data_IF_106104522243
#
_entry.id   IF_106104522243
#
_cell.length_a   1.000
_cell.length_b   1.000
_cell.length_c   1.000
_cell.angle_alpha   90.00
_cell.angle_beta   90.00
_cell.angle_gamma   90.00
#
_symmetry.space_group_name_H-M   'P 1'
#
loop_
_entity.id
_entity.type
_entity.pdbx_description
1 polymer ?
#
# COMPACT_ATOMS: atom_id res chain seq x y z
N UNK A 1 -12.96 -24.79 -4.51
CA UNK A 1 -12.89 -23.46 -3.87
C UNK A 1 -12.21 -22.99 -2.75
N UNK A 2 -11.56 -24.07 -1.74
CA UNK A 2 -10.61 -24.20 -0.56
C UNK A 2 -9.05 -22.63 -1.47
N UNK A 3 -8.58 -23.22 -2.28
CA UNK A 3 -7.49 -22.72 -2.78
C UNK A 3 -8.05 -21.28 -3.37
N UNK A 4 -8.91 -20.53 -3.59
CA UNK A 4 -9.24 -19.65 -4.32
C UNK A 4 -10.18 -18.51 -2.64
N UNK A 5 -10.44 -19.44 -1.42
CA UNK A 5 -10.22 -18.21 -0.75
C UNK A 5 -8.80 -18.39 -0.10
N UNK A 6 -8.10 -19.56 -0.07
CA UNK A 6 -6.85 -19.14 0.44
C UNK A 6 -5.38 -18.14 -0.03
N UNK A 7 -5.82 -17.86 -1.45
CA UNK A 7 -5.22 -17.27 -2.33
C UNK A 7 -5.75 -16.10 -2.09
N UNK A 8 -7.21 -15.30 -1.95
CA UNK A 8 -7.91 -14.30 -1.17
C UNK A 8 -7.13 -13.59 -0.11
N UNK A 9 -6.94 -14.90 0.92
CA UNK A 9 -6.15 -14.59 2.12
C UNK A 9 -5.19 -14.21 2.38
N UNK A 10 -4.38 -14.86 1.24
CA UNK A 10 -3.11 -14.42 0.98
C UNK A 10 -2.85 -13.15 0.20
N UNK A 11 -3.76 -12.76 -0.76
CA UNK A 11 -3.93 -11.18 -1.23
C UNK A 11 -4.02 -10.09 0.13
N UNK A 12 -5.29 -10.20 0.92
CA UNK A 12 -5.06 -9.70 2.16
C UNK A 12 -3.98 -9.52 2.93
N UNK A 13 -3.38 -10.64 3.36
CA UNK A 13 -2.32 -10.50 4.04
C UNK A 13 -1.38 -9.90 3.48
N UNK A 14 -0.79 -9.77 2.11
CA UNK A 14 -0.02 -9.36 1.23
C UNK A 14 -0.30 -7.39 1.11
N UNK A 15 -1.13 -7.30 0.78
CA UNK A 15 -2.04 -6.00 1.51
C UNK A 15 -1.62 -5.25 2.73
N UNK A 16 -1.79 -6.40 4.01
CA UNK A 16 -1.24 -5.81 5.11
C UNK A 16 0.34 -5.26 5.38
N UNK A 17 0.88 -6.44 5.08
CA UNK A 17 2.30 -6.69 5.26
C UNK A 17 2.68 -5.38 4.05
N UNK A 18 2.37 -4.85 2.68
CA UNK A 18 2.86 -3.74 2.27
C UNK A 18 2.56 -2.62 3.03
N UNK A 19 1.07 -2.70 3.50
CA UNK A 19 1.00 -1.67 4.60
C UNK A 19 1.58 -0.94 5.63
N UNK A 20 2.13 -2.37 6.39
CA UNK A 20 3.51 -2.17 7.56
C UNK A 20 4.39 -1.84 6.52
N UNK A 21 5.00 -1.92 6.11
CA UNK A 21 6.26 -1.81 5.51
C UNK A 21 6.49 -0.54 4.93
N UNK A 22 5.49 0.02 4.30
CA UNK A 22 5.04 1.18 3.53
C UNK A 22 5.02 2.22 4.71
N UNK A 23 4.84 2.31 5.97
CA UNK A 23 4.86 3.24 6.83
C UNK A 23 6.12 3.54 7.22
N UNK A 24 6.80 2.48 8.08
CA UNK A 24 8.25 2.42 7.55
C UNK A 24 8.86 2.97 7.08
N UNK A 25 9.48 2.56 5.66
CA UNK A 25 9.59 3.16 4.46
C UNK A 25 9.44 4.76 4.71
N UNK A 26 8.09 5.14 4.67
CA UNK A 26 7.67 6.31 4.99
C UNK A 26 9.07 7.46 5.59
N UNK A 27 9.24 6.84 7.23
CA UNK A 27 9.56 7.86 7.56
C UNK A 27 11.37 7.83 7.24
N UNK A 28 11.82 7.27 6.21
CA UNK A 28 13.15 7.17 6.01
C UNK A 28 12.89 8.24 4.46
N UNK A 29 13.84 9.71 5.52
CA UNK A 29 14.52 11.02 4.68
C UNK A 29 15.70 10.84 4.63
N UNK A 30 16.02 11.72 3.95
CA UNK A 30 17.80 11.65 3.47
C UNK A 30 17.89 13.30 3.38
N UNK A 31 18.76 14.24 3.92
CA UNK A 31 18.86 15.75 4.12
C UNK A 31 20.32 15.67 3.11
N UNK A 32 19.85 16.19 1.65
CA UNK A 32 21.17 16.51 0.83
C UNK A 32 20.66 17.96 0.18
N UNK A 33 21.20 19.16 0.74
CA UNK A 33 20.92 20.55 1.07
C UNK A 33 19.38 20.91 1.32
N UNK A 34 18.36 19.76 0.59
CA UNK A 34 17.15 19.95 1.21
C UNK A 34 16.23 18.48 1.79
N UNK A 35 15.27 18.26 2.43
CA UNK A 35 14.82 17.09 2.61
C UNK A 35 14.55 16.08 1.61
N UNK A 36 14.77 15.22 1.20
CA UNK A 36 14.20 14.15 0.24
C UNK A 36 13.51 12.86 0.85
N UNK A 37 12.18 12.69 0.97
CA UNK A 37 11.20 11.82 1.05
C UNK A 37 11.76 10.60 0.25
N UNK A 38 12.83 9.97 0.04
CA UNK A 38 13.04 8.86 -0.48
C UNK A 38 12.16 8.14 -0.22
N UNK A 39 12.23 7.51 1.20
CA UNK A 39 11.01 6.81 1.70
C UNK A 39 9.74 6.36 0.56
N UNK A 40 9.19 7.46 0.36
CA UNK A 40 7.95 7.77 -0.27
C UNK A 40 7.78 7.11 -1.70
N UNK A 41 9.11 7.27 -2.29
CA UNK A 41 9.49 7.01 -3.82
C UNK A 41 9.31 5.71 -3.92
N UNK A 42 9.82 5.06 -2.67
CA UNK A 42 10.44 3.55 -3.35
C UNK A 42 8.77 2.99 -2.60
N UNK A 43 8.57 3.26 -1.29
CA UNK A 43 6.95 2.70 -1.33
C UNK A 43 6.04 3.08 -2.55
N UNK A 44 6.08 4.15 -3.21
CA UNK A 44 5.10 4.44 -4.29
C UNK A 44 5.57 2.97 -5.50
N UNK A 45 6.87 2.81 -5.73
CA UNK A 45 7.42 1.86 -6.27
C UNK A 45 6.68 0.38 -5.96
N UNK A 46 6.93 0.15 -5.44
CA UNK A 46 6.62 -1.10 -4.17
C UNK A 46 5.53 -1.52 -4.31
N UNK A 47 4.54 -0.57 -3.89
CA UNK A 47 2.41 -0.41 -4.25
C UNK A 47 2.29 -0.92 -5.91
N UNK A 48 3.12 -0.15 -6.13
CA UNK A 48 2.86 -0.10 -8.05
C UNK A 48 2.75 -1.24 -8.42
N UNK A 49 4.27 -2.01 -8.14
CA UNK A 49 4.26 -3.23 -8.62
C UNK A 49 3.69 -4.14 -7.93
N UNK A 50 3.14 -4.33 -6.79
CA UNK A 50 2.55 -5.09 -6.18
C UNK A 50 1.03 -5.34 -6.42
N UNK A 51 0.37 -4.36 -6.80
CA UNK A 51 -1.04 -4.24 -7.64
C UNK A 51 -0.66 -4.82 -8.82
N UNK A 52 0.38 -4.48 -9.54
CA UNK A 52 0.34 -4.92 -11.02
C UNK A 52 1.05 -6.48 -11.12
N UNK A 53 2.00 -6.86 -10.21
CA UNK A 53 2.07 -8.82 -10.02
C UNK A 53 0.44 -9.42 -9.76
N UNK A 54 -0.51 -8.68 -8.95
CA UNK A 54 -1.71 -9.34 -8.40
C UNK A 54 -2.20 -9.76 -9.28
N UNK A 55 -2.25 -8.19 -9.98
CA UNK A 55 -3.55 -8.16 -12.13
C UNK A 55 -3.28 -9.19 -13.07
N UNK A 56 -1.68 -9.19 -12.96
CA UNK A 56 -1.47 -9.96 -13.97
C UNK A 56 -1.01 -11.57 -13.71
N UNK A 57 -1.28 -11.98 -12.39
CA UNK A 57 -1.09 -12.94 -11.92
C UNK A 57 -2.61 -13.79 -11.83
N UNK A 58 -3.01 -13.23 -11.05
CA UNK A 58 -4.43 -13.71 -10.68
C UNK A 58 -5.46 -13.30 -11.90
N UNK A 59 -5.36 -12.44 -12.49
CA UNK A 59 -6.22 -12.01 -14.44
C UNK A 59 -7.46 -11.62 -13.21
N UNK A 60 -7.62 -10.66 -12.10
CA UNK A 60 -9.24 -10.66 -10.96
C UNK A 60 -8.86 -9.41 -10.36
N UNK A 61 -9.89 -8.59 -10.73
CA UNK A 61 -10.17 -7.39 -10.13
C UNK A 61 -10.41 -7.92 -8.27
N UNK A 62 -10.82 -9.06 -7.86
CA UNK A 62 -10.79 -9.05 -6.50
C UNK A 62 -10.37 -9.22 -5.72
N UNK A 63 -9.27 -9.99 -6.45
CA UNK A 63 -7.91 -9.97 -5.18
C UNK A 63 -7.07 -8.52 -5.12
N UNK A 64 -7.26 -7.86 -6.22
CA UNK A 64 -6.57 -6.54 -5.74
C UNK A 64 -7.27 -5.44 -5.30
N UNK A 65 -8.74 -5.87 -5.24
CA UNK A 65 -9.84 -5.49 -4.46
C UNK A 65 -9.53 -6.00 -2.82
N UNK A 66 -9.06 -6.66 -2.81
CA UNK A 66 -9.01 -7.72 -1.65
C UNK A 66 -7.29 -7.31 -0.73
N UNK A 67 -6.43 -7.30 -1.54
CA UNK A 67 -5.14 -6.68 -1.29
C UNK A 67 -5.74 -4.87 -0.80
N UNK A 68 -5.92 -4.43 -1.66
CA UNK A 68 -6.46 -2.91 -1.21
C UNK A 68 -7.10 -2.84 0.67
N UNK A 69 -8.27 -4.01 0.63
CA UNK A 69 -8.90 -3.78 1.73
C UNK A 69 -7.54 -3.84 2.63
N UNK A 70 -7.19 -4.91 2.56
CA UNK A 70 -5.76 -5.42 3.63
C UNK A 70 -4.80 -3.88 3.63
N UNK A 71 -4.55 -3.33 2.82
CA UNK A 71 -3.43 -2.50 2.63
C UNK A 71 -4.49 -1.30 3.65
N UNK A 72 -5.66 -0.68 3.72
CA UNK A 72 -6.36 0.23 3.75
C UNK A 72 -6.77 0.27 5.41
N UNK A 73 -7.26 -0.92 5.40
CA UNK A 73 -7.43 -1.19 6.88
C UNK A 73 -6.13 -0.73 7.80
N UNK A 74 -4.60 -1.49 7.82
CA UNK A 74 -3.41 -1.34 7.99
C UNK A 74 -3.47 0.45 8.33
N UNK A 75 -3.21 0.89 6.91
CA UNK A 75 -2.72 2.28 7.20
C UNK A 75 -3.81 3.52 7.94
N UNK A 76 -4.76 2.83 8.25
CA UNK A 76 -5.84 4.00 9.14
C UNK A 76 -5.36 3.50 10.04
N UNK A 77 -5.21 2.12 10.62
CA UNK A 77 -5.16 1.80 12.16
C UNK A 77 -3.33 2.38 12.68
N UNK A 78 -2.56 1.98 11.21
CA UNK A 78 -1.38 3.15 12.03
C UNK A 78 -1.71 4.65 12.06
N UNK A 79 -2.33 5.05 11.40
CA UNK A 79 -3.17 6.87 11.78
C UNK A 79 -3.24 7.01 12.98
N UNK A 80 -3.90 6.16 13.65
CA UNK A 80 -4.54 6.28 14.83
C UNK A 80 -3.62 6.24 16.12
N UNK A 81 -3.70 7.16 16.70
CA UNK A 81 -2.15 7.13 18.40
C UNK A 81 -2.26 5.70 19.29
N UNK A 82 -2.85 4.76 18.76
CA UNK A 82 -2.47 4.18 19.24
C UNK A 82 -0.71 3.44 19.73
N UNK A 83 -0.43 3.21 21.30
CA UNK A 83 0.83 2.55 21.85
C UNK A 83 2.11 3.06 20.97
N UNK A 84 1.95 3.35 20.20
CA UNK A 84 3.41 3.68 19.35
C UNK A 84 3.15 5.18 18.52
N UNK A 85 1.93 5.42 18.38
CA UNK A 85 1.56 6.55 17.54
C UNK A 85 2.00 8.12 17.30
N UNK A 86 3.09 8.28 17.96
CA UNK A 86 3.95 9.75 18.00
C UNK A 86 5.07 9.01 16.72
N UNK A 87 5.47 7.98 16.23
CA UNK A 87 6.51 7.59 15.59
C UNK A 87 6.84 7.83 14.06
N UNK A 88 5.85 8.12 13.51
CA UNK A 88 5.40 7.80 12.08
C UNK A 88 4.50 8.32 11.14
N UNK A 89 2.98 8.69 11.65
CA UNK A 89 2.36 9.27 10.80
C UNK A 89 1.17 10.42 11.50
N UNK A 90 1.15 10.81 12.22
CA UNK A 90 0.78 11.96 13.08
C UNK A 90 1.10 13.54 12.79
N UNK A 91 -0.29 13.91 11.62
CA UNK A 91 0.23 14.95 11.23
C UNK A 91 0.75 15.38 10.23
N UNK A 92 1.14 14.52 9.41
CA UNK A 92 2.32 15.37 8.25
C UNK A 92 1.59 14.90 7.01
N UNK A 93 1.96 16.27 6.49
CA UNK A 93 1.30 16.27 5.40
C UNK A 93 1.16 15.36 4.14
N UNK A 94 2.55 14.97 4.43
CA UNK A 94 3.25 13.81 3.59
C UNK A 94 2.57 12.58 3.69
N UNK A 95 2.39 12.40 4.87
CA UNK A 95 1.24 11.20 5.05
C UNK A 95 0.08 11.13 4.17
N UNK A 96 -0.46 12.32 4.53
CA UNK A 96 -2.06 12.37 3.59
C UNK A 96 -2.11 12.26 1.80
N UNK A 97 -0.69 13.40 1.68
CA UNK A 97 -0.23 12.97 0.05
C UNK A 97 -0.03 11.29 -0.21
N UNK A 98 0.69 10.64 0.25
CA UNK A 98 0.81 9.50 0.01
C UNK A 98 -0.68 8.86 0.16
N UNK A 99 -1.14 8.88 1.32
CA UNK A 99 -2.45 7.62 1.50
C UNK A 99 -3.15 8.60 0.05
N UNK A 100 -3.56 9.76 -0.54
CA UNK A 100 -4.26 9.97 -1.77
C UNK A 100 -3.79 9.42 -3.20
N UNK A 101 -1.90 9.89 -3.15
CA UNK A 101 -1.43 9.07 -4.26
C UNK A 101 -1.68 7.60 -3.91
N UNK A 102 -1.65 6.91 -3.19
CA UNK A 102 -1.94 5.11 -3.02
C UNK A 102 -3.75 5.21 -3.53
N UNK A 103 -4.20 5.52 -3.01
CA UNK A 103 -5.74 5.36 -3.77
C UNK A 103 -5.75 5.30 -5.22
N UNK A 104 -4.79 7.15 -6.03
CA UNK A 104 -4.95 6.91 -6.99
C UNK A 104 -4.40 5.52 -7.89
N UNK A 105 -3.14 5.52 -7.63
CA UNK A 105 -2.84 4.34 -7.90
C UNK A 105 -3.27 3.13 -7.92
N UNK A 106 -3.88 2.37 -6.38
CA UNK A 106 -4.87 1.39 -6.44
C UNK A 106 -5.73 1.30 -7.39
N UNK A 107 -7.14 2.52 -7.86
CA UNK A 107 -7.38 3.07 -8.60
C UNK A 107 -7.11 2.92 -9.93
N UNK A 108 -6.24 3.01 -10.62
CA UNK A 108 -5.90 3.44 -11.85
C UNK A 108 -5.09 2.07 -12.42
N UNK A 109 -4.71 1.40 -11.81
CA UNK A 109 -4.26 0.07 -11.55
C UNK A 109 -5.18 -0.85 -11.72
N UNK A 110 -6.42 -0.94 -11.11
CA UNK A 110 -7.44 -2.11 -10.42
C UNK A 110 -8.07 -1.51 -11.93
N UNK A 111 -8.23 -0.56 -12.75
CA UNK A 111 -8.99 -0.36 -14.29
C UNK A 111 -7.97 -1.18 -15.80
N UNK A 112 -6.68 -1.61 -14.98
CA UNK A 112 -6.14 -2.23 -16.28
C UNK A 112 -7.10 -3.39 -16.89
N UNK A 113 -6.71 -3.28 -18.34
CA UNK A 113 -7.39 -3.97 -19.05
C UNK A 113 -6.36 -5.55 -18.41
N UNK A 114 -7.35 -6.73 -18.75
CA UNK A 114 -7.56 -7.90 -17.96
C UNK A 114 -7.06 -8.84 -19.43
N UNK A 115 -5.59 -9.46 -19.64
CA UNK A 115 -5.76 -10.24 -20.67
C UNK A 115 -6.58 -11.16 -21.02
N UNK A 116 -7.22 -11.11 -21.78
CA UNK A 116 -7.86 -12.22 -22.45
C UNK A 116 -7.55 -13.73 -22.20
#
# INVERSE_FOLDING_TARGET
>A
MKTKIANLLASLLLGIAVSIVGGFLQAATSKIFITIPWGILLYSLIFLYSIRYIILTTKSRIFVITYGIGWLSIALLMSTKLLAGDLVLTNNLLAKIYLIGSVIILGAMSSLPLKK
#
